data_IF_716405102628
#
_entry.id   IF_716405102628
#
_cell.length_a   1.000
_cell.length_b   1.000
_cell.length_c   1.000
_cell.angle_alpha   90.00
_cell.angle_beta   90.00
_cell.angle_gamma   90.00
#
_symmetry.space_group_name_H-M   'P 1'
#
loop_
_entity.id
_entity.type
_entity.pdbx_description
1 polymer ?
#
# COMPACT_ATOMS: atom_id res chain seq x y z
N UNK A 1 12.89 21.49 -3.50
CA UNK A 1 13.05 21.01 -4.92
C UNK A 1 11.65 21.89 -5.66
N UNK A 2 12.18 21.96 -6.58
CA UNK A 2 10.87 22.66 -7.89
C UNK A 2 10.35 21.29 -8.56
N UNK A 3 9.13 21.97 -9.09
CA UNK A 3 8.20 20.44 -10.11
C UNK A 3 9.08 19.61 -11.02
N UNK A 4 10.12 19.93 -11.70
CA UNK A 4 10.79 19.71 -12.81
C UNK A 4 11.93 18.04 -11.91
N UNK A 5 12.50 18.93 -11.06
CA UNK A 5 13.94 17.95 -10.55
C UNK A 5 12.29 17.32 -9.92
N UNK A 6 11.36 17.33 -9.47
CA UNK A 6 10.33 16.17 -8.22
C UNK A 6 10.18 15.04 -9.23
N UNK A 7 9.55 15.63 -10.46
CA UNK A 7 9.01 15.05 -11.58
C UNK A 7 10.59 13.61 -12.14
N UNK A 8 11.92 14.14 -12.09
CA UNK A 8 12.66 13.71 -13.00
C UNK A 8 13.14 12.61 -11.28
N UNK A 9 13.01 12.87 -10.34
CA UNK A 9 13.37 12.24 -9.12
C UNK A 9 12.56 11.00 -8.86
N UNK A 10 11.20 11.16 -9.12
CA UNK A 10 10.50 9.85 -9.08
C UNK A 10 10.08 9.22 -9.85
N UNK A 11 10.48 9.43 -11.33
CA UNK A 11 10.49 8.99 -12.26
C UNK A 11 11.86 7.91 -12.15
N UNK A 12 13.09 8.81 -11.77
CA UNK A 12 14.09 7.76 -11.45
C UNK A 12 14.07 6.41 -10.96
N UNK A 13 13.70 7.29 -9.28
CA UNK A 13 13.22 6.27 -8.34
C UNK A 13 12.42 4.79 -8.66
N UNK A 14 11.53 4.96 -9.76
CA UNK A 14 10.61 4.27 -10.43
C UNK A 14 11.29 3.19 -11.32
N UNK A 15 12.69 3.85 -11.90
CA UNK A 15 13.72 2.98 -13.13
C UNK A 15 12.94 3.44 -14.51
N UNK A 16 12.31 4.29 -14.53
CA UNK A 16 11.58 4.73 -15.38
C UNK A 16 12.52 5.71 -16.47
N UNK A 17 12.62 5.44 -17.28
CA UNK A 17 12.74 6.21 -18.96
C UNK A 17 11.81 7.00 -19.59
N UNK A 18 12.22 8.32 -19.76
CA UNK A 18 10.98 9.55 -19.90
C UNK A 18 9.96 8.82 -21.26
N UNK A 19 10.17 7.99 -22.12
CA UNK A 19 9.58 7.45 -23.16
C UNK A 19 8.14 6.10 -21.92
N UNK A 20 9.00 5.39 -21.15
CA UNK A 20 8.08 4.41 -20.47
C UNK A 20 6.50 5.64 -19.36
N UNK A 21 7.30 6.47 -19.41
CA UNK A 21 6.31 7.28 -18.28
C UNK A 21 5.35 7.87 -19.13
N UNK A 22 5.83 8.57 -20.24
CA UNK A 22 5.07 9.20 -21.43
C UNK A 22 4.22 8.57 -22.12
N UNK A 23 4.10 6.41 -22.29
CA UNK A 23 3.40 5.66 -22.59
C UNK A 23 2.49 5.33 -21.47
N UNK A 24 2.96 5.43 -20.75
CA UNK A 24 1.58 5.30 -19.18
C UNK A 24 1.03 6.28 -18.76
N UNK A 25 0.81 7.56 -19.19
CA UNK A 25 0.08 8.98 -19.15
C UNK A 25 -0.79 8.97 -20.45
N UNK A 26 -0.40 8.66 -21.42
CA UNK A 26 -0.56 8.53 -22.69
C UNK A 26 -0.43 9.68 -23.66
N UNK A 27 0.71 10.10 -23.69
CA UNK A 27 1.27 11.65 -24.21
C UNK A 27 2.82 11.19 -24.78
N UNK A 28 3.09 12.35 -25.44
CA UNK A 28 4.53 11.94 -26.06
C UNK A 28 5.62 12.30 -25.38
N UNK A 29 6.83 11.16 -25.46
CA UNK A 29 8.12 11.67 -25.04
C UNK A 29 8.37 13.29 -24.40
N UNK A 30 8.64 13.75 -25.60
CA UNK A 30 8.68 15.02 -25.64
C UNK A 30 8.28 15.79 -24.85
N UNK A 31 6.45 15.86 -24.31
CA UNK A 31 5.94 16.52 -23.68
C UNK A 31 6.78 16.44 -21.65
N UNK A 32 6.98 14.84 -21.78
CA UNK A 32 7.65 14.78 -20.64
C UNK A 32 9.07 15.30 -20.35
N UNK A 33 9.72 15.10 -21.49
CA UNK A 33 10.96 16.31 -21.09
C UNK A 33 11.29 17.35 -21.33
N UNK A 34 10.09 17.99 -21.61
CA UNK A 34 9.69 19.81 -21.65
C UNK A 34 9.14 19.94 -20.29
N UNK A 35 8.11 18.98 -19.60
CA UNK A 35 8.15 19.17 -18.23
C UNK A 35 9.41 18.85 -17.15
N UNK A 36 10.31 17.97 -17.25
CA UNK A 36 11.52 17.75 -16.52
C UNK A 36 12.77 18.96 -17.00
N UNK A 37 11.95 19.23 -18.02
CA UNK A 37 13.46 20.65 -18.13
C UNK A 37 12.45 22.35 -18.08
N UNK A 38 11.23 22.18 -17.63
CA UNK A 38 10.68 23.34 -17.12
C UNK A 38 10.36 24.21 -17.82
N UNK A 39 10.19 23.92 -19.32
CA UNK A 39 10.03 24.18 -20.54
C UNK A 39 8.60 24.17 -20.47
N UNK A 40 7.54 23.61 -19.61
CA UNK A 40 6.33 23.56 -20.13
C UNK A 40 6.19 23.00 -18.53
N UNK A 41 4.17 23.47 -17.87
CA UNK A 41 3.90 22.67 -16.92
C UNK A 41 3.08 21.91 -17.25
N UNK A 42 2.44 20.51 -16.86
CA UNK A 42 1.21 19.70 -16.88
C UNK A 42 0.39 20.26 -17.16
N UNK A 43 -0.63 20.77 -17.12
CA UNK A 43 -2.29 20.82 -17.26
C UNK A 43 -2.78 19.35 -16.24
N UNK A 44 -3.72 20.33 -15.26
CA UNK A 44 -4.41 19.60 -14.57
C UNK A 44 -4.93 17.82 -15.17
N UNK A 45 -5.09 17.47 -15.76
CA UNK A 45 -5.59 16.37 -16.42
C UNK A 45 -4.26 15.36 -16.25
N UNK A 46 -3.20 16.06 -17.10
CA UNK A 46 -1.85 15.49 -16.91
C UNK A 46 -0.90 15.22 -15.45
N UNK A 47 -1.51 16.40 -14.49
CA UNK A 47 -1.04 16.33 -13.46
C UNK A 47 -2.21 15.11 -12.20
N UNK A 48 -3.48 14.95 -12.88
CA UNK A 48 -4.28 13.92 -12.23
C UNK A 48 -3.50 12.31 -12.54
N UNK A 49 -3.08 12.43 -13.81
CA UNK A 49 -2.35 10.78 -14.62
C UNK A 49 -0.66 10.77 -14.04
N UNK A 50 -0.06 11.90 -13.40
CA UNK A 50 1.00 11.74 -12.66
C UNK A 50 0.87 11.67 -11.46
N UNK A 51 0.01 12.02 -10.21
CA UNK A 51 -0.65 11.47 -9.43
C UNK A 51 -1.01 10.32 -9.21
N UNK A 52 -1.84 9.71 -10.10
CA UNK A 52 -1.64 8.16 -10.23
C UNK A 52 -0.63 7.44 -10.37
N UNK A 53 0.37 7.39 -11.60
CA UNK A 53 1.35 6.76 -11.66
C UNK A 53 2.15 6.73 -10.64
N UNK A 54 2.65 8.07 -9.83
CA UNK A 54 3.56 8.21 -8.94
C UNK A 54 2.75 8.00 -7.41
N UNK A 55 2.05 7.41 -7.77
CA UNK A 55 1.04 7.25 -6.34
C UNK A 55 0.91 8.39 -4.73
N UNK A 56 1.04 9.72 -5.58
CA UNK A 56 1.10 10.72 -4.90
C UNK A 56 0.16 11.85 -4.81
N UNK A 57 -0.08 13.16 -4.09
CA UNK A 57 -1.27 13.87 -3.70
C UNK A 57 -0.49 14.92 -5.16
N UNK A 58 -1.57 15.58 -6.35
CA UNK A 58 -0.96 16.28 -7.02
C UNK A 58 -0.35 17.90 -6.02
N UNK A 59 -0.90 18.47 -4.68
CA UNK A 59 -0.48 19.23 -4.19
C UNK A 59 1.32 18.89 -4.03
N UNK A 60 1.79 17.75 -3.39
CA UNK A 60 3.24 17.44 -3.47
C UNK A 60 3.74 17.32 -4.36
N UNK A 61 3.25 16.88 -5.97
CA UNK A 61 4.02 16.97 -6.83
C UNK A 61 4.33 18.60 -7.56
N UNK A 62 3.48 19.67 -6.94
CA UNK A 62 3.08 20.99 -7.38
C UNK A 62 3.77 22.34 -6.59
N UNK A 63 3.12 21.58 -5.40
CA UNK A 63 4.12 22.85 -4.14
C UNK A 63 5.56 22.75 -4.29
N UNK A 64 6.24 24.48 -4.19
CA UNK A 64 7.55 23.91 -3.96
C UNK A 64 8.07 24.18 -2.44
N UNK A 65 9.13 23.39 -2.24
CA UNK A 65 9.24 23.31 -1.05
C UNK A 65 10.11 24.47 0.02
N UNK A 66 9.58 25.33 -0.27
CA UNK A 66 9.97 27.02 0.57
C UNK A 66 9.27 26.60 1.89
N UNK A 67 9.15 25.96 2.59
CA UNK A 67 8.66 25.84 3.84
C UNK A 67 9.52 24.50 4.01
N UNK A 68 10.58 25.15 5.11
CA UNK A 68 12.17 24.49 5.92
C UNK A 68 11.02 23.20 6.46
N UNK A 69 10.44 21.98 5.87
CA UNK A 69 10.41 20.71 6.12
C UNK A 69 11.42 19.58 5.36
N UNK A 70 12.27 19.92 5.28
CA UNK A 70 13.44 19.36 4.69
C UNK A 70 12.93 17.94 5.34
N UNK A 71 12.11 16.60 4.83
CA UNK A 71 11.86 15.80 5.34
C UNK A 71 13.61 15.02 4.85
N UNK A 72 14.25 14.96 5.75
CA UNK A 72 15.64 14.29 6.31
C UNK A 72 15.11 12.96 6.49
N UNK A 73 15.23 12.09 6.03
CA UNK A 73 15.65 10.47 6.21
C UNK A 73 15.94 10.01 6.54
N UNK A 74 16.46 9.27 7.68
CA UNK A 74 17.42 8.66 8.25
C UNK A 74 17.83 7.43 7.33
N UNK A 75 18.98 7.74 6.97
CA UNK A 75 19.94 6.61 6.01
C UNK A 75 19.17 4.91 6.43
N UNK A 76 18.24 4.43 5.60
CA UNK A 76 18.08 3.52 5.54
C UNK A 76 18.54 2.66 4.90
N UNK A 77 19.50 1.40 5.78
CA UNK A 77 19.79 0.81 4.55
C UNK A 77 18.70 -0.30 3.95
N UNK A 78 18.89 -0.21 2.26
CA UNK A 78 18.01 -0.71 1.24
C UNK A 78 18.66 -1.95 1.80
N UNK A 79 18.07 -3.35 2.62
CA UNK A 79 18.07 -4.56 2.91
C UNK A 79 17.02 -5.18 1.53
N UNK A 80 17.41 -6.05 0.58
CA UNK A 80 16.61 -6.66 -0.29
C UNK A 80 15.71 -7.14 0.55
N UNK A 81 14.19 -6.92 0.50
CA UNK A 81 13.68 -7.31 1.20
C UNK A 81 13.01 -9.09 0.97
N UNK A 82 13.07 -9.53 0.17
CA UNK A 82 13.00 -10.98 -0.56
C UNK A 82 12.43 -11.90 0.66
N UNK A 83 13.12 -12.20 1.67
CA UNK A 83 13.41 -13.05 2.65
C UNK A 83 12.23 -12.49 3.47
N UNK A 84 12.02 -11.28 4.00
CA UNK A 84 11.00 -10.49 4.95
C UNK A 84 9.57 -10.48 3.51
N UNK A 85 9.65 -10.56 2.63
CA UNK A 85 8.22 -10.36 1.72
C UNK A 85 8.33 -11.85 1.90
N UNK A 86 8.85 -12.96 1.40
CA UNK A 86 8.31 -14.34 1.68
C UNK A 86 7.76 -14.25 3.16
N UNK A 87 8.54 -14.13 3.59
CA UNK A 87 7.66 -14.19 5.59
C UNK A 87 6.16 -13.86 5.30
N UNK A 88 6.49 -12.71 5.25
CA UNK A 88 5.25 -11.96 5.65
C UNK A 88 3.71 -12.69 4.34
N UNK A 89 3.97 -12.79 3.31
CA UNK A 89 3.08 -13.47 2.31
C UNK A 89 2.96 -14.59 3.39
N UNK A 90 3.84 -15.56 3.56
CA UNK A 90 3.60 -16.91 4.40
C UNK A 90 2.19 -16.73 5.36
N UNK A 91 2.65 -15.43 6.59
CA UNK A 91 2.25 -14.83 7.05
C UNK A 91 0.52 -14.47 7.06
N UNK A 92 0.48 -14.01 6.30
CA UNK A 92 -0.90 -13.42 5.73
C UNK A 92 -1.72 -14.48 5.43
N UNK A 93 -1.18 -15.34 4.64
CA UNK A 93 -1.74 -16.65 4.17
C UNK A 93 -2.43 -18.14 5.23
N UNK A 94 -1.77 -17.87 6.41
CA UNK A 94 -1.70 -18.99 7.66
C UNK A 94 -2.64 -17.99 8.69
N UNK A 95 -2.92 -16.70 8.40
CA UNK A 95 -3.65 -16.19 10.05
C UNK A 95 -5.12 -15.58 8.86
N UNK A 96 -5.21 -14.24 9.44
CA UNK A 96 -6.84 -14.01 8.92
C UNK A 96 -7.43 -14.41 7.80
N UNK A 97 -6.77 -14.05 6.94
CA UNK A 97 -6.77 -14.88 5.53
C UNK A 97 -6.95 -15.74 4.74
N UNK A 98 -6.78 -16.46 5.60
CA UNK A 98 -6.32 -18.28 5.82
C UNK A 98 -6.98 -19.57 6.77
N UNK A 99 -8.26 -18.43 7.26
CA UNK A 99 -8.88 -18.94 8.30
C UNK A 99 -7.78 -19.58 9.91
N UNK A 100 -6.71 -19.05 9.99
CA UNK A 100 -5.82 -19.20 11.08
C UNK A 100 -6.38 -19.48 12.26
N UNK A 101 -6.17 -19.91 13.17
CA UNK A 101 -6.54 -20.07 14.48
C UNK A 101 -6.13 -18.72 15.12
N UNK A 102 -6.69 -18.26 16.17
CA UNK A 102 -6.93 -17.30 17.07
C UNK A 102 -5.78 -18.00 18.50
N UNK A 103 -4.74 -16.67 18.87
CA UNK A 103 -4.47 -16.67 20.06
C UNK A 103 -5.06 -15.91 21.23
N UNK A 104 -4.21 -16.34 22.86
CA UNK A 104 -4.88 -15.72 23.98
C UNK A 104 -4.80 -14.46 23.21
N UNK A 105 -5.85 -13.44 23.95
CA UNK A 105 -6.08 -12.03 23.56
C UNK A 105 -5.28 -11.40 23.78
N UNK A 106 -4.28 -10.21 23.49
CA UNK A 106 -3.21 -9.62 23.71
C UNK A 106 -3.75 -8.23 24.81
N UNK A 107 -5.00 -7.56 24.27
CA UNK A 107 -5.62 -6.72 24.63
C UNK A 107 -7.36 -7.10 25.21
N UNK A 108 -8.07 -6.55 25.46
CA UNK A 108 -9.35 -6.63 26.08
C UNK A 108 -10.15 -6.82 24.72
N UNK A 109 -10.85 -7.98 24.26
CA UNK A 109 -11.68 -7.60 23.19
C UNK A 109 -11.04 -8.08 22.24
N UNK A 110 -9.82 -8.06 21.96
CA UNK A 110 -9.03 -8.14 20.68
C UNK A 110 -9.32 -9.93 19.85
N UNK A 111 -9.08 -10.11 18.23
CA UNK A 111 -8.90 -11.01 17.93
C UNK A 111 -7.20 -10.72 17.61
N UNK A 112 -6.96 -12.04 18.11
CA UNK A 112 -5.42 -11.74 17.85
C UNK A 112 -4.96 -13.34 17.49
N UNK A 113 -4.18 -12.81 15.89
CA UNK A 113 -3.35 -13.81 15.61
C UNK A 113 -2.17 -13.99 15.34
N UNK A 114 -1.54 -15.25 15.22
CA UNK A 114 -0.38 -15.32 15.35
C UNK A 114 0.66 -16.35 14.70
N UNK A 115 1.75 -15.88 14.42
CA UNK A 115 2.32 -16.67 13.06
C UNK A 115 4.19 -16.55 13.41
N UNK A 116 4.93 -17.97 13.21
CA UNK A 116 6.03 -17.98 13.26
C UNK A 116 6.67 -18.89 12.13
N UNK A 117 8.05 -18.35 11.76
CA UNK A 117 8.93 -19.30 11.14
C UNK A 117 10.20 -18.89 10.76
N UNK A 118 11.27 -19.58 11.38
CA UNK A 118 12.51 -19.35 12.00
C UNK A 118 12.30 -18.46 12.84
N UNK A 119 13.56 -16.79 12.38
CA UNK A 119 13.62 -15.74 13.51
C UNK A 119 12.35 -14.69 13.18
N UNK A 120 11.62 -14.65 12.49
CA UNK A 120 10.34 -14.33 12.04
C UNK A 120 8.91 -14.46 13.17
N UNK A 121 8.55 -13.54 13.75
CA UNK A 121 7.46 -13.42 14.76
C UNK A 121 6.34 -12.63 14.18
N UNK A 122 5.08 -12.65 13.73
CA UNK A 122 4.31 -12.00 12.94
C UNK A 122 2.62 -11.82 14.18
N UNK A 123 2.54 -11.08 14.03
CA UNK A 123 0.92 -10.65 14.85
C UNK A 123 0.07 -10.06 14.10
N UNK A 124 -1.35 -10.31 13.92
CA UNK A 124 -2.51 -9.70 13.67
C UNK A 124 -2.86 -9.30 14.67
N UNK A 125 -3.60 -8.22 14.94
CA UNK A 125 -4.35 -8.08 15.91
C UNK A 125 -5.42 -6.51 15.83
N UNK A 126 -6.84 -7.12 15.81
CA UNK A 126 -7.51 -6.47 15.53
C UNK A 126 -8.87 -6.21 16.75
N UNK A 127 -9.71 -4.99 16.66
CA UNK A 127 -10.49 -5.16 17.44
C UNK A 127 -11.89 -4.66 16.15
N UNK A 128 -13.14 -5.22 16.80
CA UNK A 128 -14.97 -4.94 16.57
C UNK A 128 -14.67 -5.89 14.59
N UNK A 129 -15.99 -5.91 13.93
CA UNK A 129 -15.89 -6.64 13.05
C UNK A 129 -16.50 -5.94 11.83
N UNK A 130 -18.05 -5.41 11.96
CA UNK A 130 -18.19 -4.52 11.00
C UNK A 130 -17.79 -2.89 10.93
N UNK A 131 -17.03 -2.69 11.95
CA UNK A 131 -16.35 -1.40 12.01
C UNK A 131 -15.12 -2.01 12.78
N UNK A 132 -14.09 -1.94 12.07
CA UNK A 132 -12.69 -2.54 12.63
C UNK A 132 -11.62 -1.55 12.71
N UNK A 133 -10.64 -1.66 13.52
CA UNK A 133 -9.04 -1.24 13.27
C UNK A 133 -8.10 -2.34 14.08
N UNK A 134 -7.10 -2.48 13.48
CA UNK A 134 -5.96 -3.62 13.41
C UNK A 134 -4.46 -2.89 13.55
N UNK A 135 -3.59 -4.13 13.96
CA UNK A 135 -2.55 -3.68 13.53
C UNK A 135 -1.79 -5.18 13.30
N UNK A 136 -1.10 -5.02 11.87
CA UNK A 136 0.13 -6.55 11.89
C UNK A 136 1.50 -6.17 12.12
N UNK A 137 1.84 -6.88 13.38
CA UNK A 137 3.42 -6.14 13.26
C UNK A 137 4.42 -7.66 13.30
N UNK A 138 5.89 -7.17 12.95
CA UNK A 138 6.64 -8.37 12.94
C UNK A 138 7.56 -8.19 13.56
N UNK A 139 8.52 -8.95 14.01
CA UNK A 139 9.33 -9.07 15.05
C UNK A 139 10.71 -9.95 13.88
N UNK A 140 11.79 -9.51 14.31
CA UNK A 140 13.21 -10.46 13.58
C UNK A 140 13.93 -10.17 14.95
N UNK A 141 14.31 -11.75 15.35
CA UNK A 141 15.21 -11.65 16.25
C UNK A 141 14.23 -11.06 17.81
N UNK A 142 12.85 -10.87 18.39
CA UNK A 142 12.66 -10.29 19.10
C UNK A 142 12.71 -8.92 19.23
N UNK A 143 13.25 -8.33 17.95
CA UNK A 143 13.53 -6.86 17.52
C UNK A 143 11.97 -6.30 16.25
N UNK A 144 11.53 -5.25 16.54
CA UNK A 144 10.04 -5.18 15.61
C UNK A 144 11.16 -4.32 14.54
N UNK A 145 10.19 -4.84 13.14
CA UNK A 145 11.39 -4.39 12.21
C UNK A 145 9.77 -3.61 11.30
N UNK A 146 8.67 -4.33 11.39
CA UNK A 146 7.88 -3.39 10.30
C UNK A 146 6.44 -3.78 11.27
N UNK A 147 5.40 -3.08 10.85
CA UNK A 147 4.42 -2.55 10.98
C UNK A 147 3.31 -1.75 10.29
N UNK A 148 1.86 -2.40 9.96
CA UNK A 148 0.70 -1.70 9.85
C UNK A 148 -0.42 -1.58 10.36
N UNK A 149 -0.92 -0.50 10.26
CA UNK A 149 -2.53 -0.08 10.87
C UNK A 149 -3.48 -0.25 9.76
N UNK A 150 -4.32 -0.56 10.08
CA UNK A 150 -5.71 -0.51 9.08
C UNK A 150 -7.01 -0.33 10.40
N UNK A 151 -8.17 0.29 9.17
CA UNK A 151 -9.17 0.72 9.88
C UNK A 151 -10.09 0.57 8.68
N UNK A 152 -11.25 -0.16 9.14
CA UNK A 152 -12.67 0.09 7.71
C UNK A 152 -13.98 -0.15 8.16
N UNK A 153 -14.63 -0.71 7.38
CA UNK A 153 -15.80 -0.63 7.51
C UNK A 153 -16.68 -1.39 6.58
N UNK A 154 -17.78 -2.05 7.26
CA UNK A 154 -18.76 -2.96 5.93
C UNK A 154 -19.47 -1.56 6.17
N UNK A 155 -19.98 -1.36 4.69
CA UNK A 155 -21.09 -0.31 4.16
C UNK A 155 -22.14 -1.14 3.78
N UNK A 156 -22.59 -1.85 3.21
CA UNK A 156 -23.64 -2.83 3.02
C UNK A 156 -24.27 -4.67 2.87
N UNK A 157 -24.95 -4.71 3.63
CA UNK A 157 -25.33 -6.18 3.81
C UNK A 157 -24.93 -7.48 2.46
N UNK A 158 -24.88 -6.93 1.53
CA UNK A 158 -24.09 -7.67 0.43
C UNK A 158 -22.79 -7.89 0.68
N UNK A 159 -21.95 -7.10 1.65
CA UNK A 159 -20.70 -7.81 1.79
C UNK A 159 -20.21 -9.01 2.79
N UNK A 160 -19.09 -9.56 1.49
CA UNK A 160 -18.84 -10.89 1.93
C UNK A 160 -17.29 -11.21 2.42
N UNK A 161 -17.26 -11.24 3.86
CA UNK A 161 -16.05 -12.08 4.05
C UNK A 161 -15.09 -12.95 3.78
N UNK A 162 -15.57 -13.60 2.97
CA UNK A 162 -15.16 -15.26 2.59
C UNK A 162 -14.02 -14.44 0.94
N UNK A 163 -15.02 -13.57 0.35
CA UNK A 163 -14.56 -13.02 -0.80
C UNK A 163 -13.42 -12.03 -0.18
N UNK A 164 -13.60 -11.23 0.63
CA UNK A 164 -12.35 -10.61 1.24
C UNK A 164 -11.30 -11.12 1.64
N UNK A 165 -11.44 -12.32 1.99
CA UNK A 165 -10.72 -13.32 2.32
C UNK A 165 -9.39 -14.00 1.61
N UNK A 166 -10.39 -14.56 0.46
CA UNK A 166 -9.91 -14.82 -1.10
C UNK A 166 -8.81 -13.87 -1.62
N UNK A 167 -9.58 -12.34 -1.70
CA UNK A 167 -8.86 -11.02 -1.86
C UNK A 167 -7.34 -11.31 -1.37
N UNK A 168 -7.42 -11.23 -0.07
CA UNK A 168 -6.63 -11.04 0.39
C UNK A 168 -5.30 -11.76 0.69
N UNK A 169 -5.97 -13.04 0.39
CA UNK A 169 -5.01 -14.68 0.09
C UNK A 169 -3.96 -14.69 -1.23
N UNK A 170 -4.40 -13.61 -2.10
CA UNK A 170 -3.92 -13.61 -3.45
C UNK A 170 -2.83 -12.62 -3.09
N UNK A 171 -2.28 -12.17 -2.45
CA UNK A 171 -1.18 -11.30 -2.15
C UNK A 171 0.06 -12.01 -2.55
N UNK A 172 0.54 -11.58 -3.21
CA UNK A 172 2.11 -11.35 -4.26
C UNK A 172 3.24 -10.37 -4.01
N UNK A 173 4.52 -10.90 -4.30
CA UNK A 173 5.26 -9.78 -4.22
C UNK A 173 5.75 -8.60 -4.40
N UNK A 174 4.65 -8.40 -5.55
CA UNK A 174 4.78 -7.28 -5.85
C UNK A 174 3.43 -6.22 -4.96
N UNK A 175 2.58 -7.25 -4.60
CA UNK A 175 1.09 -6.18 -3.98
C UNK A 175 1.69 -7.11 -2.25
N UNK A 176 2.61 -6.80 -1.86
CA UNK A 176 2.55 -7.33 -0.20
C UNK A 176 1.65 -7.43 0.73
N UNK A 177 0.88 -5.92 1.20
CA UNK A 177 0.44 -5.52 1.84
C UNK A 177 -0.72 -6.03 2.54
N UNK A 178 -1.89 -5.72 1.47
CA UNK A 178 -3.28 -6.60 1.24
C UNK A 178 -3.52 -7.67 0.13
N UNK A 179 -4.49 -7.04 -0.90
CA UNK A 179 -4.62 -7.94 -1.88
C UNK A 179 -4.43 -7.61 -3.20
N UNK A 180 -4.18 -8.12 -4.05
CA UNK A 180 -3.69 -7.75 -5.70
C UNK A 180 -4.52 -6.15 -5.71
N UNK A 181 -3.98 -5.46 -7.28
CA UNK A 181 -4.42 -4.02 -7.26
C UNK A 181 -6.20 -4.21 -8.01
N UNK A 182 -6.49 -5.59 -8.60
CA UNK A 182 -7.80 -5.51 -8.70
C UNK A 182 -7.98 -7.43 -8.69
N UNK A 183 -9.16 -7.86 -8.39
CA UNK A 183 -9.53 -9.10 -8.19
C UNK A 183 -11.32 -8.98 -8.27
N UNK A 184 -11.57 -9.87 -8.94
CA UNK A 184 -12.88 -10.18 -9.67
C UNK A 184 -13.34 -12.02 -9.27
N UNK A 185 -14.39 -11.79 -9.13
CA UNK A 185 -14.79 -13.37 -8.58
C UNK A 185 -16.77 -13.10 -8.49
N UNK A 186 -17.21 -13.65 -9.25
CA UNK A 186 -18.37 -13.47 -9.79
C UNK A 186 -19.27 -12.12 -9.69
N UNK A 187 -20.03 -11.75 -9.04
CA UNK A 187 -20.38 -10.23 -8.99
C UNK A 187 -19.59 -9.16 -8.01
N UNK A 188 -18.61 -9.73 -7.58
CA UNK A 188 -18.32 -8.92 -6.49
C UNK A 188 -16.35 -8.61 -7.46
N UNK A 189 -15.92 -7.15 -6.80
CA UNK A 189 -14.82 -6.53 -7.42
C UNK A 189 -14.17 -5.89 -6.18
N UNK A 190 -12.87 -6.01 -6.01
CA UNK A 190 -12.21 -5.47 -5.23
C UNK A 190 -10.93 -4.92 -6.10
N UNK A 191 -10.52 -3.53 -5.13
CA UNK A 191 -9.83 -2.67 -5.38
C UNK A 191 -8.90 -2.00 -4.29
N UNK A 192 -7.83 -2.61 -4.66
CA UNK A 192 -6.73 -1.92 -3.47
C UNK A 192 -5.63 -0.86 -4.53
N UNK A 193 -5.40 0.48 -3.67
CA UNK A 193 -4.50 1.29 -4.55
C UNK A 193 -3.30 1.64 -3.17
N UNK A 194 -1.95 1.36 -3.46
CA UNK A 194 -1.25 1.44 -2.50
C UNK A 194 0.21 2.56 -3.10
N UNK A 195 0.68 3.27 -1.72
CA UNK A 195 1.10 4.67 -2.39
C UNK A 195 2.33 4.19 -1.59
N UNK A 196 3.42 4.70 -2.17
CA UNK A 196 5.04 4.04 -1.36
C UNK A 196 5.45 2.83 -1.89
N UNK A 197 6.23 2.38 -0.90
CA UNK A 197 6.84 0.98 -0.91
C UNK A 197 7.17 0.35 0.70
N UNK A 198 7.68 -0.80 0.68
CA UNK A 198 8.16 -1.30 1.79
C UNK A 198 8.19 -0.68 3.00
N UNK A 199 9.05 0.21 2.69
CA UNK A 199 9.98 0.98 3.97
C UNK A 199 8.65 1.76 4.51
N UNK A 200 7.66 2.22 3.71
CA UNK A 200 6.38 3.84 3.83
C UNK A 200 5.77 3.64 2.76
N UNK A 201 4.28 2.71 3.19
CA UNK A 201 2.96 3.06 2.24
C UNK A 201 2.34 3.52 3.12
N UNK A 202 1.19 3.91 2.09
CA UNK A 202 -0.32 4.02 2.79
C UNK A 202 -1.23 3.23 1.27
N UNK A 203 -2.45 2.96 1.81
CA UNK A 203 -3.49 2.68 0.74
C UNK A 203 -4.73 2.12 1.09
N UNK A 204 -5.16 2.60 -0.13
CA UNK A 204 -7.12 1.93 0.84
C UNK A 204 -7.19 0.69 -0.11
N UNK A 205 -8.32 -0.27 0.66
CA UNK A 205 -8.90 -1.17 -0.60
C UNK A 205 -10.76 -1.07 -0.31
N UNK A 206 -11.64 -1.84 -1.06
CA UNK A 206 -12.41 -1.24 -1.30
C UNK A 206 -13.15 -2.73 -2.35
N UNK A 207 -14.33 -3.05 -1.73
CA UNK A 207 -15.29 -3.76 -2.46
C UNK A 207 -16.71 -3.40 -3.24
N UNK A 208 -16.69 -3.76 -4.24
CA UNK A 208 -17.97 -3.66 -4.96
C UNK A 208 -18.82 -4.90 -4.95
N UNK A 209 -20.24 -5.02 -4.78
CA UNK A 209 -20.79 -6.13 -5.44
C UNK A 209 -21.92 -5.27 -6.34
N UNK A 210 -21.86 -6.02 -7.80
CA UNK A 210 -22.37 -5.11 -8.98
C UNK A 210 -21.89 -3.89 -8.35
N UNK A 211 -22.26 -2.54 -8.76
CA UNK A 211 -21.99 -1.08 -8.67
C UNK A 211 -22.25 -0.86 -6.96
N UNK A 212 -22.67 -1.68 -6.31
CA UNK A 212 -23.13 -1.14 -4.99
C UNK A 212 -21.23 -1.30 -4.24
N UNK A 213 -20.82 -0.26 -3.82
CA UNK A 213 -19.68 -0.42 -2.61
C UNK A 213 -20.24 -1.08 -0.98
N UNK A 214 -19.80 -1.95 -0.75
CA UNK A 214 -20.06 -2.65 0.37
C UNK A 214 -19.06 -2.82 0.98
N UNK A 215 -17.90 -2.04 0.62
CA UNK A 215 -16.59 -2.37 1.98
C UNK A 215 -15.71 -1.35 1.61
N UNK A 216 -14.95 -0.83 2.45
CA UNK A 216 -13.57 0.03 2.69
C UNK A 216 -13.00 0.00 3.91
N UNK A 217 -11.73 0.08 3.78
CA UNK A 217 -10.41 0.05 4.75
C UNK A 217 -9.99 1.00 4.21
N UNK A 218 -9.09 1.43 5.10
CA UNK A 218 -7.74 2.04 4.53
C UNK A 218 -6.21 1.67 5.70
N UNK A 219 -5.27 1.91 5.17
CA UNK A 219 -4.29 1.03 5.88
C UNK A 219 -2.74 1.75 5.78
N UNK A 220 -2.04 2.06 6.59
CA UNK A 220 -0.47 2.51 6.31
C UNK A 220 0.48 1.85 7.24
N UNK A 221 1.97 2.22 6.54
CA UNK A 221 2.67 1.21 8.05
C UNK A 221 3.94 0.99 7.10
N UNK A 222 4.85 0.54 7.56
CA UNK A 222 6.59 0.78 7.35
C UNK A 222 7.48 0.38 8.21
N UNK A 223 8.54 0.72 7.71
CA UNK A 223 9.71 -0.24 9.12
C UNK A 223 9.36 0.22 10.30
N UNK A 224 9.67 -0.33 11.40
CA UNK A 224 10.08 0.25 12.70
C UNK A 224 11.93 -0.05 13.04
N UNK A 225 12.26 1.51 13.54
CA UNK A 225 13.35 1.70 13.79
C UNK A 225 13.72 1.54 15.56
#
# INVERSE_FOLDING_TARGET
MNFQEKLMLLRSQRKLSQEELAEQIGISRQAVAKWETGKAIPDIGNLIQLSKVFNISIDRLVKEEENNCSLEFLPVEKENPSDFIDFLLKAKKSTYAGYGAETASTRPASHDLRYVDGKYLYYDSYLGSEQFAGEEGVWKDNKPIWAMNYSGRVLHEEFSGDFLKKCLSAVSKEFPFRGPALYKEGEYTYHCSICGDYPWFQGTEEIFCRDIKVYECCFHGGNIL
#
